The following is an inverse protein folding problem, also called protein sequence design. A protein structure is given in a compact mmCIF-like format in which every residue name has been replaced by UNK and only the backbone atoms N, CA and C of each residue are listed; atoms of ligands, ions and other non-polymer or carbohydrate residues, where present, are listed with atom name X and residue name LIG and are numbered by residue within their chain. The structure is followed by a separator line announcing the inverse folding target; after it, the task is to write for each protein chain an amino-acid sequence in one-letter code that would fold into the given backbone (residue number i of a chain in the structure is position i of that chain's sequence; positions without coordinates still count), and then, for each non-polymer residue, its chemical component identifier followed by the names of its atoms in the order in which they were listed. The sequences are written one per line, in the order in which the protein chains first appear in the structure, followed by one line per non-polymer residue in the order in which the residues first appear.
data_IF_107500882812
#
_entry.id   IF_107500882812
#
_cell.length_a   1.000
_cell.length_b   1.000
_cell.length_c   1.000
_cell.angle_alpha   90.00
_cell.angle_beta   90.00
_cell.angle_gamma   90.00
#
_symmetry.space_group_name_H-M   'P 1'
#
loop_
_entity.id
_entity.type
_entity.pdbx_description
1 polymer ?
#
# COMPACT_ATOMS: atom_id res chain seq x y z
N UNK A 1 6.14 12.94 -7.84
CA UNK A 1 6.09 11.89 -7.16
C UNK A 1 5.40 11.09 -8.77
N UNK A 2 6.67 10.71 -9.61
CA UNK A 2 6.36 10.04 -10.66
C UNK A 2 7.38 9.08 -11.11
N UNK A 3 8.75 8.64 -10.00
CA UNK A 3 9.37 7.51 -10.95
C UNK A 3 8.89 6.30 -10.48
N UNK A 4 8.31 6.12 -9.52
CA UNK A 4 7.64 4.77 -9.10
C UNK A 4 6.64 3.99 -10.26
N UNK A 5 5.67 5.35 -10.69
CA UNK A 5 5.08 5.22 -11.69
C UNK A 5 5.35 4.96 -13.04
N UNK A 6 6.76 4.95 -13.69
CA UNK A 6 7.28 4.90 -14.44
C UNK A 6 7.74 3.58 -15.00
N UNK A 7 8.34 3.40 -13.15
CA UNK A 7 9.27 1.58 -13.67
C UNK A 7 8.14 0.88 -12.97
N UNK A 8 7.01 0.82 -12.64
CA UNK A 8 5.90 0.14 -12.61
C UNK A 8 5.63 0.02 -14.62
N UNK A 9 5.48 0.34 -15.14
CA UNK A 9 5.35 0.54 -16.56
C UNK A 9 5.92 0.34 -17.25
N UNK A 10 7.14 -0.06 -17.31
CA UNK A 10 8.38 -0.24 -18.37
C UNK A 10 8.09 -1.79 -18.16
N UNK A 11 7.34 -2.65 -19.23
CA UNK A 11 7.45 -3.87 -19.14
C UNK A 11 8.52 -4.78 -19.26
N UNK A 12 9.93 -4.37 -19.28
CA UNK A 12 11.21 -4.68 -19.68
C UNK A 12 11.92 -4.38 -18.25
N UNK A 13 11.69 -3.87 -17.11
CA UNK A 13 12.01 -3.57 -15.78
C UNK A 13 11.77 -4.65 -14.87
N UNK A 14 12.94 -5.49 -14.35
CA UNK A 14 12.78 -6.97 -13.56
C UNK A 14 12.31 -6.17 -11.98
N UNK A 15 12.14 -4.96 -11.71
CA UNK A 15 11.91 -4.66 -10.70
C UNK A 15 10.13 -4.59 -10.15
N UNK A 16 9.58 -5.05 -11.48
CA UNK A 16 7.71 -5.25 -11.19
C UNK A 16 7.46 -6.58 -10.20
N UNK A 17 8.18 -7.35 -10.13
CA UNK A 17 7.55 -8.31 -8.76
C UNK A 17 8.50 -8.07 -7.76
N UNK A 18 9.92 -7.68 -7.87
CA UNK A 18 10.83 -7.47 -6.70
C UNK A 18 10.01 -6.21 -5.73
N UNK A 19 9.30 -4.93 -6.72
CA UNK A 19 8.61 -4.10 -5.74
C UNK A 19 7.09 -5.27 -5.30
N UNK A 20 6.68 -5.80 -5.99
CA UNK A 20 5.46 -6.00 -6.11
C UNK A 20 4.66 -7.37 -4.93
N UNK A 21 5.91 -7.92 -4.88
CA UNK A 21 5.64 -9.14 -3.79
C UNK A 21 6.04 -8.59 -2.39
N UNK A 22 6.82 -7.73 -1.79
CA UNK A 22 6.74 -7.12 -0.85
C UNK A 22 6.05 -6.56 -0.47
N UNK A 23 5.47 -5.59 -0.99
CA UNK A 23 4.20 -4.85 -0.88
C UNK A 23 2.87 -4.99 -0.54
N UNK A 24 2.86 -6.60 -1.22
CA UNK A 24 1.64 -7.17 -1.20
C UNK A 24 1.41 -7.98 0.14
N UNK A 25 2.82 -8.40 1.01
CA UNK A 25 3.25 -9.01 2.41
C UNK A 25 2.49 -7.87 2.99
N UNK A 26 2.80 -6.92 2.67
CA UNK A 26 2.74 -5.65 3.91
C UNK A 26 1.24 -5.05 3.50
N UNK A 27 0.77 -5.00 2.43
CA UNK A 27 -0.63 -5.18 2.27
C UNK A 27 -1.22 -5.90 2.79
N UNK A 28 -1.69 -7.24 3.02
CA UNK A 28 -1.98 -8.45 3.99
C UNK A 28 -1.84 -7.98 5.43
N UNK A 29 -0.99 -8.11 5.93
CA UNK A 29 -1.17 -7.25 7.55
C UNK A 29 -1.69 -5.98 7.76
N UNK A 30 -2.51 -5.79 6.89
CA UNK A 30 -3.71 -4.80 7.07
C UNK A 30 -5.17 -5.28 6.84
N UNK A 31 -5.34 -7.07 6.52
CA UNK A 31 -6.48 -7.32 6.32
C UNK A 31 -7.63 -7.36 7.45
N UNK A 32 -7.63 -6.76 8.39
CA UNK A 32 -7.76 -7.17 10.23
C UNK A 32 -7.64 -6.30 10.60
N UNK A 33 -7.47 -4.80 10.27
CA UNK A 33 -7.07 -3.88 10.60
C UNK A 33 -8.40 -3.04 11.25
N UNK A 34 -8.41 -2.29 12.31
CA UNK A 34 -9.58 -2.16 12.93
C UNK A 34 -10.03 -0.82 11.78
N UNK A 35 -9.21 0.01 11.25
CA UNK A 35 -9.60 0.94 10.49
C UNK A 35 -10.02 0.48 9.09
N UNK A 36 -11.63 0.60 9.08
CA UNK A 36 -12.14 -0.30 7.54
C UNK A 36 -12.36 0.80 6.24
N UNK A 37 -11.31 1.53 6.75
CA UNK A 37 -10.51 2.41 5.53
C UNK A 37 -8.99 2.05 5.03
N UNK A 38 -8.35 1.81 5.83
CA UNK A 38 -7.50 1.12 5.96
C UNK A 38 -7.44 -0.08 5.30
N UNK A 39 -7.76 -1.16 5.80
CA UNK A 39 -8.40 -2.50 5.88
C UNK A 39 -8.78 -2.33 3.99
N UNK A 40 -9.38 -1.66 3.38
CA UNK A 40 -9.93 -1.59 2.50
C UNK A 40 -9.20 -1.30 1.61
N UNK A 41 -8.64 -0.26 1.40
CA UNK A 41 -7.08 0.02 0.86
C UNK A 41 -6.14 -0.60 0.74
N UNK A 42 -5.89 -1.50 1.38
CA UNK A 42 -4.92 -2.66 1.52
C UNK A 42 -5.51 -4.01 0.70
N UNK A 43 -6.16 -4.24 0.84
CA UNK A 43 -7.12 -5.27 0.15
C UNK A 43 -7.81 -5.07 -1.15
N UNK A 44 -7.31 -3.70 -1.59
CA UNK A 44 -7.41 -2.99 -2.77
C UNK A 44 -5.80 -2.90 -3.71
N UNK A 45 -5.13 -2.54 -2.88
CA UNK A 45 -3.60 -2.40 -3.27
C UNK A 45 -3.39 -3.89 -3.96
N UNK A 46 -3.71 -4.59 -2.45
CA UNK A 46 -3.22 -6.52 -3.44
C UNK A 46 -3.31 -6.93 -4.31
N UNK A 47 -4.99 -6.86 -4.07
CA UNK A 47 -6.08 -7.26 -5.75
C UNK A 47 -5.32 -6.31 -6.82
N UNK A 48 -4.10 -4.97 -6.96
CA UNK A 48 -3.93 -4.53 -8.29
C UNK A 48 -2.23 -4.63 -8.09
N UNK A 49 -1.77 -5.30 -6.87
CA UNK A 49 -0.39 -6.11 -7.23
C UNK A 49 -0.53 -7.14 -8.09
N UNK A 50 -1.55 -8.15 -8.33
CA UNK A 50 -1.49 -9.13 -9.02
C UNK A 50 -1.27 -8.82 -10.49
N UNK A 51 -1.43 -7.60 -11.08
CA UNK A 51 -1.25 -6.88 -12.17
C UNK A 51 0.51 -7.25 -12.43
N UNK A 52 1.14 -6.91 -11.85
CA UNK A 52 2.50 -6.36 -11.90
C UNK A 52 3.03 -7.79 -11.64
N UNK A 53 2.81 -8.96 -11.55
CA UNK A 53 3.66 -10.34 -11.17
C UNK A 53 2.98 -11.15 -11.91
N UNK A 54 3.89 -12.10 -12.21
CA UNK A 54 3.76 -13.09 -13.40
C UNK A 54 2.51 -14.02 -12.78
N UNK A 55 1.98 -14.85 -13.29
CA UNK A 55 0.28 -15.67 -13.05
C UNK A 55 1.25 -16.85 -12.70
N UNK A 56 2.56 -17.07 -13.11
CA UNK A 56 3.28 -18.13 -12.22
C UNK A 56 3.83 -18.11 -11.32
N UNK A 57 3.74 -17.19 -10.96
CA UNK A 57 4.75 -16.98 -9.35
C UNK A 57 4.29 -17.51 -8.78
N UNK A 58 5.50 -18.61 -7.69
CA UNK A 58 4.78 -19.41 -6.87
C UNK A 58 4.73 -18.47 -5.20
N UNK A 59 5.62 -17.27 -5.01
CA UNK A 59 5.89 -16.48 -4.07
C UNK A 59 4.41 -15.67 -3.82
N UNK A 60 3.98 -15.05 -5.26
CA UNK A 60 2.72 -13.99 -4.95
C UNK A 60 1.63 -15.18 -4.92
N UNK A 61 1.12 -16.53 -5.45
CA UNK A 61 0.62 -17.96 -5.07
C UNK A 61 0.56 -17.84 -3.89
N UNK A 62 1.25 -18.17 -3.21
CA UNK A 62 1.63 -18.51 -1.74
C UNK A 62 0.99 -17.33 -0.85
N UNK A 63 1.12 -16.01 -1.28
CA UNK A 63 0.87 -14.74 -0.12
C UNK A 63 -0.82 -14.48 -0.76
N UNK A 64 -1.31 -14.94 -1.85
CA UNK A 64 -2.91 -15.19 -2.29
C UNK A 64 -3.25 -16.32 -1.56
N UNK A 65 -2.83 -17.64 -1.63
CA UNK A 65 -3.33 -18.69 -0.47
C UNK A 65 -3.89 -18.51 1.03
N UNK A 66 -2.36 -17.61 1.41
CA UNK A 66 -2.92 -17.00 2.60
C UNK A 66 -3.38 -15.68 3.01
N UNK A 67 -4.39 -15.45 1.98
CA UNK A 67 -4.88 -14.21 1.90
C UNK A 67 -6.51 -14.63 1.73
N UNK A 68 -6.68 -15.86 1.09
CA UNK A 68 -7.73 -16.31 0.55
C UNK A 68 -8.97 -16.22 2.07
N UNK A 69 -8.49 -17.04 3.36
CA UNK A 69 -9.14 -16.94 4.24
C UNK A 69 -10.35 -15.38 4.88
N UNK A 70 -9.12 -14.58 5.15
CA UNK A 70 -9.80 -13.26 5.50
C UNK A 70 -10.72 -12.71 4.16
N UNK A 71 -9.98 -12.59 3.00
CA UNK A 71 -10.84 -12.12 1.64
C UNK A 71 -12.06 -13.34 1.96
N UNK A 72 -12.59 -14.00 2.45
CA UNK A 72 -13.56 -15.03 1.90
C UNK A 72 -14.81 -14.51 2.96
N UNK A 73 -14.41 -14.68 4.26
CA UNK A 73 -14.91 -14.16 5.84
C UNK A 73 -15.54 -12.43 5.04
N UNK A 74 -14.87 -11.73 4.67
CA UNK A 74 -15.18 -10.26 4.13
C UNK A 74 -16.05 -10.69 3.02
N UNK A 75 -16.33 -10.95 2.11
CA UNK A 75 -17.21 -11.95 0.99
C UNK A 75 -18.58 -10.97 1.68
N UNK A 76 -19.11 -11.49 2.52
CA UNK A 76 -20.18 -11.34 3.27
C UNK A 76 -20.20 -10.18 4.30
N UNK A 77 -19.23 -9.36 4.16
CA UNK A 77 -19.56 -8.40 5.39
C UNK A 77 -20.55 -7.27 5.22
N UNK A 78 -21.10 -6.98 6.77
CA UNK A 78 -22.08 -5.89 6.53
C UNK A 78 -21.92 -4.33 5.58
N UNK A 79 -20.45 -4.39 5.58
CA UNK A 79 -19.91 -3.23 4.84
C UNK A 79 -20.06 -3.38 3.52
N UNK A 80 -20.96 -2.83 2.57
CA UNK A 80 -20.93 -2.95 0.83
C UNK A 80 -19.80 -3.29 0.03
N UNK A 81 -19.33 -2.18 0.51
CA UNK A 81 -17.59 -1.53 -0.03
C UNK A 81 -16.76 -2.22 0.14
N UNK A 82 -16.47 -3.50 1.73
CA UNK A 82 -15.58 -4.26 2.03
C UNK A 82 -16.21 -5.77 1.06
N UNK A 83 -17.29 -5.94 0.77
CA UNK A 83 -17.60 -6.93 0.06
C UNK A 83 -17.02 -6.88 -0.79
N UNK A 84 -17.44 -5.52 -2.03
CA UNK A 84 -17.62 -5.50 -2.57
C UNK A 84 -15.92 -5.23 -2.72
N UNK A 85 -14.85 -4.83 -2.80
CA UNK A 85 -13.60 -4.86 -2.54
C UNK A 85 -12.88 -6.19 -2.57
N UNK A 86 -13.63 -7.28 -1.54
CA UNK A 86 -12.84 -8.38 -1.53
C UNK A 86 -13.33 -9.38 -2.90
N UNK A 87 -14.82 -9.42 -3.19
CA UNK A 87 -15.19 -10.13 -4.77
C UNK A 87 -14.34 -9.24 -5.70
N UNK A 88 -13.75 -8.48 -5.73
CA UNK A 88 -13.06 -8.01 -7.10
C UNK A 88 -11.69 -8.70 -6.69
N UNK A 89 -10.84 -8.02 -5.58
CA UNK A 89 -9.74 -9.16 -5.27
C UNK A 89 -9.45 -10.26 -5.28
N UNK A 90 -10.35 -10.85 -4.89
CA UNK A 90 -10.60 -12.34 -4.85
C UNK A 90 -10.74 -12.92 -6.42
N UNK A 91 -11.67 -12.44 -7.70
CA UNK A 91 -11.49 -12.24 -9.21
C UNK A 91 -9.90 -11.96 -9.35
N UNK A 92 -9.01 -11.04 -8.82
CA UNK A 92 -8.20 -10.54 -9.78
C UNK A 92 -7.04 -11.69 -9.06
N UNK A 93 -7.33 -12.48 -8.07
CA UNK A 93 -6.30 -13.23 -7.50
C UNK A 93 -6.72 -14.88 -8.24
N UNK A 94 -7.95 -14.76 -8.39
CA UNK A 94 -7.91 -16.58 -9.13
C UNK A 94 -7.07 -16.92 -9.95
N UNK A 95 -6.35 -16.17 -11.04
CA UNK A 95 -5.37 -16.43 -11.75
C UNK A 95 -3.80 -17.07 -11.15
N UNK A 96 -3.84 -16.76 -9.87
CA UNK A 96 -2.53 -17.66 -9.09
C UNK A 96 -2.92 -19.08 -8.04
N UNK A 97 -4.15 -19.36 -8.49
CA UNK A 97 -4.48 -20.19 -7.22
C UNK A 97 -4.08 -21.21 -8.08
N UNK A 98 -3.40 -22.84 -7.71
CA UNK A 98 -3.20 -23.35 -7.84
C UNK A 98 -4.25 -24.57 -8.32
N UNK A 99 -5.72 -24.84 -7.55
CA UNK A 99 -6.56 -25.58 -7.89
C UNK A 99 -7.67 -25.14 -9.18
N UNK A 100 -7.44 -25.53 -9.93
CA UNK A 100 -8.06 -25.71 -11.38
C UNK A 100 -9.90 -25.44 -10.68
N UNK A 101 -10.76 -26.21 -10.36
CA UNK A 101 -12.08 -26.09 -9.83
C UNK A 101 -12.01 -24.76 -9.30
N UNK A 102 -11.23 -24.67 -8.50
CA UNK A 102 -11.84 -23.63 -7.30
C UNK A 102 -11.53 -22.44 -8.19
N UNK A 103 -10.07 -21.90 -9.47
CA UNK A 103 -10.35 -20.60 -10.46
C UNK A 103 -11.79 -20.78 -10.72
N UNK A 104 -12.39 -22.04 -11.26
CA UNK A 104 -14.03 -22.04 -12.15
C UNK A 104 -14.74 -21.36 -11.67
N UNK A 105 -14.86 -22.04 -10.05
CA UNK A 105 -15.93 -21.65 -8.90
C UNK A 105 -15.71 -20.39 -8.74
N UNK A 106 -14.55 -19.63 -8.34
CA UNK A 106 -14.53 -18.55 -8.22
C UNK A 106 -14.90 -17.54 -9.20
N UNK A 107 -14.51 -18.16 -10.68
CA UNK A 107 -14.77 -16.60 -11.55
C UNK A 107 -16.28 -16.72 -11.40
N UNK A 108 -17.26 -17.82 -11.74
CA UNK A 108 -18.75 -18.29 -12.18
C UNK A 108 -19.28 -17.41 -11.25
N UNK A 109 -18.74 -17.48 -9.47
CA UNK A 109 -19.50 -17.00 -8.88
C UNK A 109 -19.49 -15.18 -8.15
N UNK A 110 -17.81 -14.96 -8.71
CA UNK A 110 -17.92 -13.57 -8.60
C UNK A 110 -17.98 -12.62 -9.77
N UNK A 111 -18.40 -13.24 -10.66
CA UNK A 111 -18.69 -12.65 -12.07
C UNK A 111 -19.26 -11.29 -12.01
N UNK A 112 -20.16 -12.29 -11.19
CA UNK A 112 -22.26 -11.68 -10.93
C UNK A 112 -22.44 -10.26 -10.40
N UNK A 113 -21.47 -9.66 -9.47
CA UNK A 113 -21.32 -8.81 -8.47
C UNK A 113 -20.53 -7.99 -9.20
N UNK A 114 -19.17 -8.05 -9.79
CA UNK A 114 -17.93 -7.04 -9.90
C UNK A 114 -18.58 -6.26 -10.81
N UNK A 115 -19.52 -5.26 -10.67
CA UNK A 115 -19.02 -3.65 -10.97
C UNK A 115 -17.97 -2.94 -10.68
N UNK A 116 -17.25 -2.01 -11.62
CA UNK A 116 -16.17 -1.76 -11.33
C UNK A 116 -16.83 -0.56 -9.84
N UNK A 117 -15.79 -0.77 -8.57
CA UNK A 117 -15.92 0.03 -7.79
C UNK A 117 -15.71 1.44 -8.17
N UNK A 118 -16.88 2.40 -8.12
CA UNK A 118 -16.43 3.92 -8.11
C UNK A 118 -15.59 4.25 -7.61
N UNK A 119 -14.21 5.22 -8.32
CA UNK A 119 -13.11 5.43 -7.82
C UNK A 119 -13.11 5.95 -6.74
N UNK A 120 -12.11 5.70 -5.92
CA UNK A 120 -12.01 6.36 -4.30
C UNK A 120 -12.21 7.44 -4.57
N UNK A 121 -12.45 8.55 -3.89
CA UNK A 121 -12.93 10.16 -4.40
C UNK A 121 -11.38 10.52 -3.58
N UNK A 122 -10.57 10.80 -4.59
CA UNK A 122 -9.30 11.36 -4.43
C UNK A 122 -9.45 12.62 -3.10
N UNK A 123 -10.51 12.38 -2.35
CA UNK A 123 -10.69 13.96 -0.96
C UNK A 123 -10.16 13.86 -0.23
N UNK A 124 -9.69 12.47 0.40
CA UNK A 124 -9.45 11.70 1.59
C UNK A 124 -8.27 12.25 2.12
N UNK A 125 -7.19 13.07 1.25
CA UNK A 125 -5.67 13.16 1.30
C UNK A 125 -5.44 14.52 1.38
N UNK A 126 -6.50 15.63 1.12
CA UNK A 126 -6.31 16.97 0.68
C UNK A 126 -6.73 17.71 1.73
N UNK A 127 -6.93 17.14 3.24
CA UNK A 127 -7.34 18.01 4.25
C UNK A 127 -6.05 18.99 4.46
N UNK A 128 -5.75 20.33 4.29
CA UNK A 128 -4.67 20.63 4.75
C UNK A 128 -4.47 20.46 6.77
N UNK A 129 -3.52 20.23 6.96
CA UNK A 129 -3.35 19.85 8.68
C UNK A 129 -3.44 21.49 9.26
N UNK A 130 -4.39 21.06 10.11
CA UNK A 130 -4.50 22.72 10.86
C UNK A 130 -3.16 23.03 11.15
N UNK A 131 -3.73 24.52 10.59
CA UNK A 131 -2.16 25.31 11.06
C UNK A 131 -2.56 25.82 12.18
N UNK A 132 -1.16 25.43 13.34
CA UNK A 132 -0.77 25.75 14.17
C UNK A 132 -1.02 27.55 13.89
N UNK A 133 -1.84 28.46 15.54
CA UNK A 133 -1.34 29.85 15.31
C UNK A 133 0.12 30.38 15.12
N UNK A 134 0.99 31.06 14.39
CA UNK A 134 1.52 31.63 14.46
C UNK A 134 1.83 32.83 15.58
N UNK A 135 2.38 32.25 16.84
CA UNK A 135 2.58 33.29 18.16
C UNK A 135 3.74 33.96 17.53
N UNK A 136 3.71 35.46 17.59
CA UNK A 136 4.32 36.69 17.04
C UNK A 136 5.56 36.42 17.40
N UNK A 137 6.80 36.93 16.32
CA UNK A 137 7.75 37.47 16.62
C UNK A 137 7.55 38.96 17.55
N UNK A 138 8.18 39.24 18.63
CA UNK A 138 8.77 40.43 19.18
C UNK A 138 8.93 39.99 20.84
N UNK A 139 10.18 40.18 20.55
CA UNK A 139 10.71 41.26 21.61
C UNK A 139 12.52 40.60 22.09
N UNK A 140 13.27 41.63 22.46
CA UNK A 140 14.18 41.67 22.87
C UNK A 140 15.94 40.94 22.63
N UNK A 141 16.42 41.61 21.88
CA UNK A 141 17.92 41.10 22.19
C UNK A 141 18.58 41.47 23.34
N UNK A 142 19.55 41.01 23.91
CA UNK A 142 20.14 41.92 24.71
C UNK A 142 21.98 41.56 24.47
N UNK A 143 22.53 42.54 24.11
CA UNK A 143 24.42 42.55 24.36
C UNK A 143 25.10 41.72 24.97
N UNK A 144 26.38 41.33 24.60
CA UNK A 144 27.30 41.08 25.31
C UNK A 144 26.92 39.55 25.99
N UNK A 145 28.57 38.79 25.99
CA UNK A 145 29.33 38.76 26.32
C UNK A 145 30.71 37.69 25.99
N UNK A 146 31.55 38.15 25.05
CA UNK A 146 32.98 37.30 25.24
C UNK A 146 32.66 35.92 24.61
N UNK A 147 33.69 35.79 24.00
CA UNK A 147 34.47 34.86 23.62
C UNK A 147 35.86 34.47 23.97
N UNK A 148 36.22 33.56 24.54
CA UNK A 148 37.82 33.17 24.59
C UNK A 148 38.90 32.54 23.56
N UNK A 149 39.36 32.96 23.15
CA UNK A 149 40.28 31.92 22.11
C UNK A 149 41.14 31.13 22.74
N UNK A 150 41.39 30.64 22.06
CA UNK A 150 43.08 29.72 21.84
C UNK A 150 42.53 28.22 22.47
N UNK A 151 42.93 26.52 21.99
CA UNK A 151 44.34 26.83 21.14
C UNK A 151 44.06 25.80 19.96
N UNK A 152 45.22 25.94 19.16
CA UNK A 152 46.00 25.21 18.12
C UNK A 152 46.68 23.75 18.57
N UNK A 153 46.22 22.57 18.34
CA UNK A 153 47.51 21.34 18.57
C UNK A 153 47.04 20.60 16.91
N UNK A 154 48.35 20.90 16.10
CA UNK A 154 49.25 20.34 14.89
C UNK A 154 49.10 19.38 14.67
N UNK A 155 48.78 18.11 13.55
CA UNK A 155 49.61 17.64 12.99
C UNK A 155 49.67 15.99 13.58
N UNK A 156 49.78 14.56 12.78
CA UNK A 156 50.18 13.33 12.81
C UNK A 156 49.29 12.14 11.72
N UNK A 157 50.09 12.72 10.79
CA UNK A 157 49.22 11.29 9.68
C UNK A 157 50.32 10.25 9.83
N UNK A 158 49.59 9.14 9.49
CA UNK A 158 50.28 7.57 9.54
C UNK A 158 49.68 7.01 10.21
#
# INVERSE_FOLDING_TARGET
MEGLCWLLRDPKAPLKACVAIPLALQARTCFEDENSGLMRASMGLFGHLSKFVSKKSSLFGAEVEKSMETLLIHLQDEDPLVAQVCRVVLLRCTPFLSCQPLRTLMRSQLAEGAAPHPRLPEQSLQDPAPELPREAEQEGCPESRSCPAADRIHDGQL
#
